data_IF_175249213620
#
_entry.id   IF_175249213620
#
_cell.length_a   1.000
_cell.length_b   1.000
_cell.length_c   1.000
_cell.angle_alpha   90.00
_cell.angle_beta   90.00
_cell.angle_gamma   90.00
#
_symmetry.space_group_name_H-M   'P 1'
#
loop_
_entity.id
_entity.type
_entity.pdbx_description
1 polymer ?
#
# COMPACT_ATOMS: atom_id res chain seq x y z
N UNK A 1 7.16 -7.70 31.41
CA UNK A 1 7.98 -7.03 29.94
C UNK A 1 7.12 -6.13 29.48
N UNK A 2 6.96 -4.93 30.08
CA UNK A 2 5.84 -3.84 28.76
C UNK A 2 6.91 -3.14 27.92
N UNK A 3 6.26 -3.87 26.18
CA UNK A 3 6.61 -2.72 25.37
C UNK A 3 5.29 -1.44 24.96
N UNK A 4 5.99 -0.40 25.46
CA UNK A 4 5.28 0.88 25.47
C UNK A 4 4.87 0.93 23.93
N UNK A 5 4.43 0.75 23.17
CA UNK A 5 3.25 1.41 21.89
C UNK A 5 3.50 2.99 21.85
N UNK A 6 4.59 2.97 21.50
CA UNK A 6 4.57 4.80 21.31
C UNK A 6 3.57 5.12 20.01
N UNK A 7 2.53 6.00 20.07
CA UNK A 7 1.67 6.40 19.15
C UNK A 7 2.32 7.08 17.98
N UNK A 8 2.33 6.91 16.62
CA UNK A 8 2.84 7.53 16.00
C UNK A 8 1.76 8.44 15.42
N UNK A 9 2.46 9.98 15.13
CA UNK A 9 1.69 11.06 15.39
C UNK A 9 1.67 10.98 13.39
N UNK A 10 0.76 11.01 12.95
CA UNK A 10 0.60 11.14 11.42
C UNK A 10 1.30 12.58 11.06
N UNK A 11 2.14 12.15 10.10
CA UNK A 11 2.74 14.11 10.01
C UNK A 11 1.40 14.77 9.56
N UNK A 12 0.67 15.89 9.54
CA UNK A 12 -0.17 16.61 9.15
C UNK A 12 -0.22 16.41 7.13
N UNK A 13 -1.37 17.23 6.53
CA UNK A 13 -1.08 17.64 5.32
C UNK A 13 0.10 18.52 4.92
N UNK A 14 -0.03 19.47 6.10
CA UNK A 14 0.83 20.87 5.98
C UNK A 14 2.58 20.05 5.75
N UNK A 15 2.57 18.60 6.61
CA UNK A 15 4.32 18.13 6.74
C UNK A 15 4.15 17.81 5.08
N UNK A 16 3.41 17.01 4.79
CA UNK A 16 3.54 16.56 3.56
C UNK A 16 3.70 17.47 2.30
N UNK A 17 3.08 18.63 2.76
CA UNK A 17 3.37 19.70 1.46
C UNK A 17 4.37 20.88 1.73
N UNK A 18 5.09 20.45 2.60
CA UNK A 18 6.58 20.85 3.13
C UNK A 18 7.32 20.67 2.62
N UNK A 19 7.32 19.34 2.56
CA UNK A 19 8.19 18.15 2.03
C UNK A 19 8.41 18.19 0.55
N UNK A 20 7.18 18.70 -0.12
CA UNK A 20 7.51 19.31 -1.57
C UNK A 20 8.30 20.56 -2.24
N UNK A 21 8.61 21.32 -1.35
CA UNK A 21 9.60 22.63 -1.01
C UNK A 21 10.97 22.22 -0.64
N UNK A 22 11.95 21.65 -1.37
CA UNK A 22 12.73 22.12 -2.08
C UNK A 22 14.38 21.00 -0.69
N UNK A 23 13.39 20.49 -0.17
CA UNK A 23 14.71 19.28 0.78
C UNK A 23 14.71 18.17 0.21
N UNK A 24 15.53 18.00 -0.42
CA UNK A 24 15.66 16.60 -1.14
C UNK A 24 15.67 15.62 -0.03
N UNK A 25 14.63 14.73 0.42
CA UNK A 25 14.98 13.83 1.32
C UNK A 25 16.00 12.74 0.81
N UNK A 26 17.21 12.79 2.01
CA UNK A 26 18.46 11.86 2.10
C UNK A 26 17.66 10.03 1.10
N UNK A 27 18.88 9.57 0.52
CA UNK A 27 17.87 8.14 -0.29
C UNK A 27 17.82 7.59 0.70
N UNK A 28 17.15 6.37 0.75
CA UNK A 28 16.79 5.55 2.09
C UNK A 28 18.21 4.59 1.54
N UNK A 29 18.57 3.87 2.98
CA UNK A 29 19.27 3.01 2.66
C UNK A 29 18.71 1.50 2.27
N UNK A 30 19.38 0.73 1.71
CA UNK A 30 18.62 -0.21 1.33
C UNK A 30 17.54 -0.87 2.05
N UNK A 31 18.13 -0.93 3.38
CA UNK A 31 17.57 -1.37 4.82
C UNK A 31 16.55 -1.07 4.91
N UNK A 32 16.01 0.48 5.12
CA UNK A 32 15.66 1.05 5.60
C UNK A 32 14.32 1.30 4.54
N UNK A 33 14.47 1.14 3.42
CA UNK A 33 13.59 0.94 2.45
C UNK A 33 13.00 -0.76 2.22
N UNK A 34 13.93 -1.52 2.71
CA UNK A 34 12.91 -2.69 2.99
C UNK A 34 11.99 -2.75 3.60
N UNK A 35 12.44 -2.19 5.08
CA UNK A 35 11.76 -2.17 6.31
C UNK A 35 10.51 -1.30 6.42
N UNK A 36 10.85 -0.13 5.82
CA UNK A 36 9.41 0.17 4.87
C UNK A 36 8.25 -0.18 4.28
N UNK A 37 8.85 -0.53 3.41
CA UNK A 37 8.32 -1.45 2.45
C UNK A 37 6.94 -2.97 3.40
N UNK A 38 7.86 -3.57 4.11
CA UNK A 38 7.26 -4.66 5.09
C UNK A 38 6.45 -3.53 5.98
N UNK A 39 6.27 -2.54 6.13
CA UNK A 39 5.30 -2.24 7.63
C UNK A 39 4.51 -1.57 6.44
N UNK A 40 4.21 -1.29 5.05
CA UNK A 40 3.19 -0.66 4.51
C UNK A 40 2.87 -1.77 4.07
N UNK A 41 3.38 -2.94 3.94
CA UNK A 41 2.62 -4.36 3.27
C UNK A 41 1.86 -5.03 4.39
N UNK A 42 2.71 -4.94 5.76
CA UNK A 42 1.74 -5.32 6.84
C UNK A 42 0.50 -4.31 7.95
N UNK A 43 -0.18 -3.08 7.23
CA UNK A 43 -0.44 -2.27 7.15
C UNK A 43 -1.14 -2.02 5.92
N UNK A 44 -0.90 -2.89 5.13
CA UNK A 44 -1.86 -2.80 3.91
C UNK A 44 -2.69 -4.37 4.41
N UNK A 45 -2.28 -5.10 4.33
CA UNK A 45 -2.75 -6.57 5.30
C UNK A 45 -3.97 -6.22 6.17
N UNK A 46 -3.78 -5.23 7.60
CA UNK A 46 -4.39 -5.39 8.45
C UNK A 46 -5.63 -4.82 7.99
N UNK A 47 -5.26 -3.65 6.89
CA UNK A 47 -6.88 -2.98 6.24
C UNK A 47 -7.69 -3.89 5.63
N UNK A 48 -6.93 -4.42 4.27
CA UNK A 48 -7.57 -5.77 3.68
C UNK A 48 -8.50 -7.09 4.47
N UNK A 49 -7.55 -7.27 5.85
CA UNK A 49 -7.97 -8.48 6.32
C UNK A 49 -9.82 -7.67 7.21
N UNK A 50 -9.33 -6.57 7.83
CA UNK A 50 -10.18 -6.15 8.24
C UNK A 50 -11.60 -5.45 7.36
N UNK A 51 -11.61 -4.67 6.62
CA UNK A 51 -12.33 -4.56 5.13
C UNK A 51 -12.95 -5.69 5.12
N UNK A 52 -12.44 -7.04 4.68
CA UNK A 52 -13.30 -8.39 3.98
C UNK A 52 -13.54 -8.83 4.83
N UNK A 53 -13.23 -8.53 6.17
CA UNK A 53 -14.25 -9.43 7.79
C UNK A 53 -15.39 -8.71 7.62
N UNK A 54 -15.22 -6.98 7.49
CA UNK A 54 -16.53 -6.50 7.72
C UNK A 54 -17.86 -6.71 6.67
N UNK A 55 -17.02 -6.68 5.06
CA UNK A 55 -17.88 -7.10 4.08
C UNK A 55 -18.48 -8.32 4.09
N UNK A 56 -17.68 -9.05 4.76
CA UNK A 56 -18.19 -10.46 5.16
C UNK A 56 -19.77 -10.88 5.78
N UNK A 57 -19.40 -9.92 7.22
CA UNK A 57 -19.91 -10.04 8.16
C UNK A 57 -21.76 -9.16 7.61
N UNK A 58 -21.32 -8.50 6.99
CA UNK A 58 -22.75 -7.47 6.38
C UNK A 58 -23.44 -8.36 5.49
N UNK A 59 -22.44 -8.97 4.55
CA UNK A 59 -23.27 -9.70 3.66
C UNK A 59 -24.66 -10.79 4.66
N UNK A 60 -23.61 -11.11 5.59
CA UNK A 60 -24.53 -12.47 6.18
C UNK A 60 -25.14 -12.13 6.44
N UNK A 61 -25.23 -10.40 7.42
CA UNK A 61 -26.43 -9.84 7.51
C UNK A 61 -27.73 -9.30 6.89
N UNK A 62 -27.07 -9.17 5.88
CA UNK A 62 -28.53 -9.33 5.01
C UNK A 62 -29.09 -10.68 4.32
N UNK A 63 -28.33 -11.80 4.30
CA UNK A 63 -28.86 -13.01 4.02
C UNK A 63 -30.40 -13.28 4.89
N UNK A 64 -29.17 -13.11 6.26
CA UNK A 64 -30.72 -13.29 7.52
C UNK A 64 -31.80 -12.38 7.40
N UNK A 65 -31.55 -11.14 7.10
CA UNK A 65 -32.62 -10.22 6.39
C UNK A 65 -34.16 -10.48 6.16
N UNK A 66 -34.15 -11.61 5.53
CA UNK A 66 -35.43 -12.16 4.31
C UNK A 66 -36.43 -12.35 4.81
N UNK A 67 -36.52 -11.63 5.86
CA UNK A 67 -38.58 -11.67 6.60
C UNK A 67 -38.55 -10.29 7.41
N UNK A 68 -38.31 -9.56 7.07
CA UNK A 68 -38.54 -8.34 8.37
C UNK A 68 -39.01 -7.04 7.87
N UNK A 69 -40.08 -6.17 8.19
CA UNK A 69 -41.30 -4.97 8.36
C UNK A 69 -40.41 -3.99 7.97
N UNK A 70 -39.04 -3.42 8.64
CA UNK A 70 -38.33 -2.38 8.69
C UNK A 70 -37.65 -1.89 7.39
N UNK A 71 -37.75 -3.15 6.57
CA UNK A 71 -36.70 -3.53 5.24
C UNK A 71 -35.82 -1.74 4.85
N UNK A 72 -36.56 -0.81 4.80
CA UNK A 72 -36.26 0.61 4.27
C UNK A 72 -35.19 1.00 4.89
N UNK A 73 -35.07 0.86 6.22
CA UNK A 73 -34.26 1.67 7.06
C UNK A 73 -33.04 0.96 7.61
N UNK A 74 -33.13 -0.35 7.39
CA UNK A 74 -32.12 -1.02 7.19
C UNK A 74 -31.44 -1.15 6.51
N UNK A 75 -31.90 -0.89 4.94
CA UNK A 75 -31.13 -0.85 3.70
C UNK A 75 -30.02 0.96 3.75
N UNK A 76 -30.71 1.57 4.65
CA UNK A 76 -30.02 3.47 4.37
C UNK A 76 -28.77 2.90 5.29
N UNK A 77 -29.10 2.27 6.55
CA UNK A 77 -27.73 2.01 7.09
C UNK A 77 -26.89 1.31 6.48
N UNK A 78 -27.39 0.21 6.06
CA UNK A 78 -26.21 -1.12 4.93
C UNK A 78 -25.55 -0.38 4.48
N UNK A 79 -26.31 0.72 3.17
CA UNK A 79 -25.49 1.13 2.49
C UNK A 79 -24.63 2.23 2.41
N UNK A 80 -24.98 2.86 3.66
CA UNK A 80 -24.05 3.98 4.40
C UNK A 80 -22.60 3.23 4.97
N UNK A 81 -22.98 2.00 5.85
CA UNK A 81 -21.66 1.41 6.07
C UNK A 81 -21.21 0.90 5.30
N UNK A 82 -21.44 0.26 3.83
CA UNK A 82 -21.05 -0.26 3.16
C UNK A 82 -19.94 0.89 2.10
N UNK A 83 -20.58 2.04 2.01
CA UNK A 83 -20.03 3.11 1.65
C UNK A 83 -18.94 3.46 2.43
N UNK A 84 -19.07 3.73 3.24
CA UNK A 84 -17.82 3.89 4.73
C UNK A 84 -16.64 2.80 4.32
N UNK A 85 -16.77 1.36 4.22
CA UNK A 85 -16.25 0.41 4.04
C UNK A 85 -15.06 0.80 3.36
N UNK A 86 -15.80 0.85 1.91
CA UNK A 86 -15.37 0.47 0.84
C UNK A 86 -14.46 2.29 0.16
N UNK A 87 -15.03 3.80 0.17
CA UNK A 87 -14.23 4.36 0.60
C UNK A 87 -13.12 4.74 1.75
N UNK A 88 -13.44 4.25 2.56
CA UNK A 88 -12.12 4.11 3.85
C UNK A 88 -10.87 2.99 3.00
N UNK A 89 -11.40 2.19 2.06
CA UNK A 89 -10.47 1.13 1.71
C UNK A 89 -9.80 1.55 0.04
N UNK A 90 -10.49 2.64 -0.45
CA UNK A 90 -9.84 3.13 -1.38
C UNK A 90 -9.24 4.29 -1.15
N UNK A 91 -9.32 5.23 0.01
CA UNK A 91 -8.87 6.17 0.61
C UNK A 91 -7.54 5.96 0.99
N UNK A 92 -7.19 4.73 1.99
CA UNK A 92 -6.21 3.99 2.31
C UNK A 92 -5.23 3.53 1.69
N UNK A 93 -5.80 2.87 0.81
CA UNK A 93 -4.93 2.24 -0.51
C UNK A 93 -4.35 3.36 -1.67
N UNK A 94 -5.03 4.17 -1.77
CA UNK A 94 -4.18 5.51 -2.53
C UNK A 94 -2.98 5.83 -1.68
N UNK A 95 -3.40 6.33 -0.35
CA UNK A 95 -2.11 6.72 0.44
C UNK A 95 -1.18 5.59 0.85
N UNK A 96 -1.12 4.58 1.20
CA UNK A 96 -0.49 3.63 0.79
C UNK A 96 0.35 3.18 -0.45
N UNK A 97 -0.03 2.95 -1.28
CA UNK A 97 0.46 2.72 -3.02
C UNK A 97 1.23 4.22 -3.05
N UNK A 98 0.99 5.19 -2.40
CA UNK A 98 1.94 6.47 -3.27
C UNK A 98 2.96 6.43 -2.31
N UNK A 99 2.90 5.86 -0.76
CA UNK A 99 3.96 5.99 -0.29
C UNK A 99 5.32 4.57 -0.80
N UNK A 100 4.55 3.37 -0.76
CA UNK A 100 5.29 2.73 -1.64
C UNK A 100 6.33 2.91 -3.01
N UNK A 101 5.18 3.62 -3.94
CA UNK A 101 5.86 3.89 -4.70
C UNK A 101 7.15 5.15 -4.50
N UNK A 102 7.32 6.19 -3.02
CA UNK A 102 8.23 7.05 -3.15
C UNK A 102 9.01 6.53 -2.63
N UNK A 103 9.21 5.19 -1.57
CA UNK A 103 9.88 4.07 -0.75
C UNK A 103 11.08 3.44 -2.09
N UNK A 104 10.19 3.11 -3.03
CA UNK A 104 10.95 2.45 -4.17
C UNK A 104 11.68 3.30 -4.89
N UNK A 105 11.16 4.75 -5.35
CA UNK A 105 12.04 5.66 -6.00
C UNK A 105 12.99 6.29 -5.26
N UNK A 106 12.80 6.24 -3.62
CA UNK A 106 14.28 6.66 -3.30
C UNK A 106 15.11 5.62 -3.20
N UNK A 107 14.73 4.42 -3.12
CA UNK A 107 15.69 3.37 -3.13
C UNK A 107 16.25 2.73 -4.10
N UNK A 108 16.12 3.86 -5.83
CA UNK A 108 16.82 3.62 -6.89
C UNK A 108 16.35 2.08 -7.71
N UNK A 109 14.54 1.91 -7.32
CA UNK A 109 14.53 1.07 -8.28
C UNK A 109 13.76 1.29 -9.23
N UNK A 110 14.01 2.92 -9.99
CA UNK A 110 14.01 2.89 -11.57
C UNK A 110 14.49 2.06 -12.50
N UNK A 111 15.65 1.67 -12.13
CA UNK A 111 16.78 0.44 -13.09
C UNK A 111 15.70 -0.65 -13.44
N UNK A 112 14.44 -0.69 -12.39
CA UNK A 112 13.74 -2.31 -13.39
C UNK A 112 12.75 -2.12 -13.62
N UNK A 113 12.61 -1.30 -15.23
CA UNK A 113 11.12 0.01 -15.46
C UNK A 113 10.11 -1.19 -15.99
N UNK A 114 10.81 -2.03 -16.55
CA UNK A 114 9.29 -3.07 -16.84
C UNK A 114 8.55 -3.73 -15.48
N UNK A 115 9.24 -4.72 -14.61
CA UNK A 115 8.51 -5.28 -13.27
C UNK A 115 7.87 -4.36 -12.51
N UNK A 116 8.61 -2.35 -12.61
CA UNK A 116 7.96 -1.48 -11.70
C UNK A 116 6.72 -1.07 -12.19
N UNK A 117 6.45 -0.98 -13.47
CA UNK A 117 5.27 -0.87 -14.72
C UNK A 117 4.28 -1.75 -13.98
N UNK A 118 4.61 -3.15 -14.13
CA UNK A 118 3.52 -4.11 -14.10
C UNK A 118 3.15 -3.86 -12.36
N UNK A 119 3.77 -3.63 -11.93
CA UNK A 119 3.57 -2.96 -9.95
C UNK A 119 2.36 -1.81 -10.10
N UNK A 120 3.11 -0.35 -10.63
CA UNK A 120 1.79 0.29 -10.42
C UNK A 120 0.54 0.23 -11.18
N UNK A 121 0.54 -0.77 -12.11
CA UNK A 121 -0.69 -0.82 -13.07
C UNK A 121 -1.53 -1.97 -12.31
N UNK A 122 -1.14 -3.14 -11.50
CA UNK A 122 -1.91 -3.88 -10.59
C UNK A 122 -2.32 -2.97 -9.45
N UNK A 123 -1.91 -2.14 -9.25
CA UNK A 123 -2.57 -1.18 -7.69
C UNK A 123 -3.12 0.16 -8.78
N UNK A 124 -3.00 0.29 -10.08
CA UNK A 124 -4.48 1.06 -10.87
C UNK A 124 -5.60 0.11 -11.45
N UNK A 125 -5.42 -1.14 -11.61
CA UNK A 125 -6.66 -2.22 -11.76
C UNK A 125 -7.21 -1.70 -10.74
N UNK A 126 -6.75 -2.53 -9.61
CA UNK A 126 -7.68 -2.67 -8.60
C UNK A 126 -8.37 -1.39 -7.82
N UNK A 127 -7.76 -0.38 -8.06
CA UNK A 127 -8.92 0.97 -7.82
C UNK A 127 -9.32 1.51 -8.78
N UNK A 128 -9.34 0.84 -9.87
CA UNK A 128 -10.68 1.58 -11.14
C UNK A 128 -11.66 0.18 -10.84
N UNK A 129 -11.43 -1.15 -10.30
CA UNK A 129 -12.42 -2.11 -10.11
C UNK A 129 -13.10 -1.85 -8.44
N UNK A 130 -12.44 -1.00 -7.51
CA UNK A 130 -13.03 -0.37 -6.30
C UNK A 130 -13.77 0.66 -6.78
N UNK A 131 -13.18 1.39 -7.71
CA UNK A 131 -14.20 2.75 -8.00
C UNK A 131 -15.59 2.39 -8.69
N UNK A 132 -15.67 0.90 -9.72
CA UNK A 132 -16.55 0.76 -10.07
C UNK A 132 -17.44 0.26 -9.18
N UNK A 133 -16.96 -0.94 -8.72
CA UNK A 133 -18.14 -1.15 -7.70
C UNK A 133 -19.45 -0.34 -6.59
N UNK A 134 -17.93 0.75 -5.86
CA UNK A 134 -18.46 1.91 -5.31
C UNK A 134 -19.73 2.73 -6.55
N UNK A 135 -19.60 2.83 -7.84
CA UNK A 135 -20.48 3.37 -8.41
C UNK A 135 -21.66 2.34 -8.42
N UNK A 136 -21.47 1.21 -8.98
CA UNK A 136 -22.87 0.26 -8.59
C UNK A 136 -23.71 0.54 -7.41
N UNK A 137 -23.31 0.83 -6.44
CA UNK A 137 -23.59 0.78 -4.98
C UNK A 137 -24.91 2.11 -5.58
N UNK A 138 -24.97 2.39 -6.42
CA UNK A 138 -26.52 3.18 -6.29
C UNK A 138 -27.59 2.29 -7.05
N UNK A 139 -27.48 0.91 -8.17
CA UNK A 139 -27.64 0.11 -8.33
C UNK A 139 -28.03 -1.23 -8.13
N UNK A 140 -27.20 -1.67 -7.43
CA UNK A 140 -27.40 -3.35 -7.07
C UNK A 140 -28.04 -3.47 -5.57
N UNK A 141 -28.25 -4.56 -5.43
CA UNK A 141 -28.58 -5.62 -4.02
C UNK A 141 -26.98 -5.12 -3.19
N UNK A 142 -26.94 -4.49 -1.95
CA UNK A 142 -26.14 -3.95 -1.30
C UNK A 142 -25.66 -5.47 -1.08
N UNK A 143 -26.04 -6.21 -0.36
CA UNK A 143 -25.36 -7.52 -0.06
C UNK A 143 -24.41 -8.23 -0.71
N UNK A 144 -25.17 -8.02 -2.31
CA UNK A 144 -24.08 -8.60 -3.71
C UNK A 144 -23.06 -7.95 -3.54
N UNK A 145 -23.07 -6.78 -3.67
CA UNK A 145 -22.25 -6.16 -3.60
C UNK A 145 -21.14 -5.94 -2.49
N UNK A 146 -21.38 -6.01 -1.08
CA UNK A 146 -21.22 -6.39 0.07
C UNK A 146 -20.08 -7.75 -0.40
N UNK A 147 -20.55 -8.90 -0.85
CA UNK A 147 -20.10 -9.87 -1.26
C UNK A 147 -18.95 -9.75 -2.46
N UNK A 148 -19.12 -9.26 -3.27
CA UNK A 148 -18.11 -8.32 -4.37
C UNK A 148 -17.06 -8.43 -3.91
N UNK A 149 -17.07 -7.14 -3.40
CA UNK A 149 -16.26 -5.83 -2.90
C UNK A 149 -15.08 -7.17 -2.04
N UNK A 150 -15.70 -8.04 -1.22
CA UNK A 150 -14.87 -9.03 -0.16
C UNK A 150 -14.21 -10.37 -0.97
N UNK A 151 -14.70 -10.25 -2.14
CA UNK A 151 -13.78 -11.87 -2.78
C UNK A 151 -12.58 -10.97 -3.84
N UNK A 152 -12.63 -9.49 -3.97
CA UNK A 152 -12.00 -8.50 -5.08
C UNK A 152 -10.84 -7.94 -4.04
N UNK A 153 -11.22 -7.84 -3.03
CA UNK A 153 -10.05 -7.42 -1.42
C UNK A 153 -8.99 -8.57 -1.77
N UNK A 154 -10.20 -9.91 -1.23
CA UNK A 154 -9.23 -11.46 -0.83
C UNK A 154 -7.86 -11.66 -1.93
N UNK A 155 -8.89 -11.86 -3.11
CA UNK A 155 -8.21 -12.25 -4.56
C UNK A 155 -7.18 -10.99 -4.92
N UNK A 156 -7.28 -9.91 -4.69
CA UNK A 156 -6.20 -8.72 -4.91
C UNK A 156 -5.29 -9.12 -3.63
N UNK A 157 -5.01 -9.03 -2.67
CA UNK A 157 -4.42 -9.33 -1.61
C UNK A 157 -3.60 -10.49 -1.51
N UNK A 158 -4.37 -12.06 -1.70
CA UNK A 158 -3.60 -12.92 -2.45
C UNK A 158 -2.54 -13.14 -3.11
N UNK A 159 -2.86 -12.61 -4.30
CA UNK A 159 -1.62 -11.89 -5.70
C UNK A 159 -0.92 -11.05 -5.19
N UNK A 160 -1.45 -9.62 -4.68
CA UNK A 160 -0.38 -8.49 -5.02
C UNK A 160 0.75 -8.64 -3.52
N UNK A 161 0.13 -9.41 -2.52
CA UNK A 161 1.03 -9.73 -1.23
C UNK A 161 1.72 -10.82 -2.22
N UNK A 162 1.89 -11.84 -2.32
CA UNK A 162 2.50 -13.13 -2.65
C UNK A 162 3.37 -12.65 -3.76
N UNK A 163 3.20 -11.78 -4.81
CA UNK A 163 3.66 -11.66 -6.07
C UNK A 163 4.18 -10.32 -6.48
N UNK A 164 3.49 -9.36 -5.91
CA UNK A 164 4.04 -8.43 -6.25
C UNK A 164 4.81 -7.98 -5.12
N UNK A 165 5.04 -7.69 -4.16
CA UNK A 165 5.29 -6.89 -2.68
C UNK A 165 6.81 -7.65 -2.87
N UNK A 166 6.32 -9.14 -2.53
CA UNK A 166 7.83 -10.11 -2.66
C UNK A 166 8.85 -10.10 -3.52
N UNK A 167 8.61 -9.50 -4.82
CA UNK A 167 9.73 -9.33 -5.99
C UNK A 167 10.14 -8.01 -5.69
N UNK A 168 9.09 -6.77 -5.04
CA UNK A 168 9.95 -5.68 -4.99
C UNK A 168 10.80 -6.15 -3.44
N UNK A 169 10.92 -6.27 -2.99
CA UNK A 169 11.88 -6.52 -1.40
C UNK A 169 12.71 -7.75 -2.29
N UNK A 170 12.99 -8.76 -2.97
CA UNK A 170 13.75 -9.48 -3.79
C UNK A 170 14.33 -8.76 -4.37
N UNK A 171 14.31 -7.94 -5.10
CA UNK A 171 14.90 -7.20 -6.12
C UNK A 171 15.57 -5.50 -5.30
N UNK A 172 15.26 -5.12 -4.55
CA UNK A 172 16.35 -4.75 -3.20
C UNK A 172 17.14 -5.39 -3.03
N UNK A 173 16.62 -6.50 -2.04
CA UNK A 173 17.49 -7.65 -1.48
C UNK A 173 18.85 -7.85 -2.44
N UNK A 174 18.62 -8.13 -4.60
CA UNK A 174 19.09 -8.50 -5.17
C UNK A 174 20.18 -7.35 -5.76
N UNK A 175 19.71 -5.89 -5.39
CA UNK A 175 20.40 -4.79 -5.52
C UNK A 175 21.73 -4.79 -4.40
N UNK A 176 20.83 -4.80 -3.58
CA UNK A 176 22.24 -4.99 -2.24
C UNK A 176 23.11 -5.57 -2.24
N UNK A 177 22.91 -7.16 -2.53
CA UNK A 177 23.96 -7.83 -3.11
C UNK A 177 25.44 -7.72 -4.02
N UNK A 178 24.64 -6.68 -4.69
CA UNK A 178 25.41 -6.38 -6.47
C UNK A 178 26.28 -5.09 -5.68
N UNK A 179 26.32 -4.33 -4.75
CA UNK A 179 26.65 -3.22 -4.63
C UNK A 179 28.00 -3.09 -3.90
N UNK A 180 29.03 -2.83 -4.19
CA UNK A 180 30.46 -2.96 -3.19
C UNK A 180 29.74 -2.22 -2.12
N UNK A 181 29.96 -2.26 -0.85
CA UNK A 181 30.27 -2.37 0.51
C UNK A 181 31.18 -0.78 0.49
N UNK A 182 31.92 -0.17 -0.47
CA UNK A 182 32.70 0.73 -0.29
C UNK A 182 32.95 1.68 -0.86
N UNK A 183 32.07 2.40 -0.51
CA UNK A 183 32.47 3.58 -1.22
C UNK A 183 31.56 4.36 0.55
N UNK A 184 31.95 4.14 1.56
CA UNK A 184 32.15 5.36 2.70
C UNK A 184 33.35 5.22 3.17
N UNK A 185 34.49 5.84 2.51
CA UNK A 185 35.16 6.48 3.23
C UNK A 185 35.88 7.12 2.33
N UNK A 186 35.96 8.39 1.83
CA UNK A 186 37.18 9.35 1.26
C UNK A 186 38.62 9.02 1.82
N UNK A 187 39.22 8.79 0.80
CA UNK A 187 40.58 8.57 0.26
C UNK A 187 41.02 8.52 -0.87
N UNK A 188 40.78 9.17 -2.10
CA UNK A 188 41.48 9.34 -3.17
C UNK A 188 43.21 8.90 -2.78
N UNK A 189 43.70 7.84 -3.37
CA UNK A 189 45.48 7.66 -3.26
C UNK A 189 46.03 8.56 -4.12
N UNK A 190 46.56 9.86 -3.31
CA UNK A 190 47.66 10.92 -3.97
C UNK A 190 48.07 10.23 -5.14
N UNK A 191 48.24 10.76 -6.28
CA UNK A 191 49.09 10.04 -7.48
C UNK A 191 50.70 10.66 -7.13
N UNK A 192 51.15 8.85 -6.77
CA UNK A 192 52.47 9.28 -6.48
C UNK A 192 53.21 9.89 -7.83
N UNK A 193 54.28 10.90 -7.16
CA UNK A 193 55.19 11.46 -7.78
C UNK A 193 56.42 10.44 -8.28
N UNK A 194 56.00 10.64 -9.80
CA UNK A 194 57.33 9.21 -10.49
C UNK A 194 57.86 10.42 -10.85
N UNK A 195 59.38 10.19 -10.67
CA UNK A 195 60.51 11.30 -10.75
C UNK A 195 60.47 11.93 -12.31
N UNK A 196 60.97 13.24 -11.89
CA UNK A 196 62.06 13.53 -13.07
C UNK A 196 63.76 13.23 -12.53
N UNK A 197 64.52 13.41 -13.14
CA UNK A 197 65.85 13.60 -13.37
C UNK A 197 65.81 14.68 -13.40
#
# INVERSE_FOLDING_TARGET
MDRAFLPFTPASPADLHAQAAGVANPPLTQAQAIACLRQQHDELGTVFCTASAELTALWQAECERVSDSHAHLHETAFRARLDAIASGLFDTFRRLKLREEDTLRMAGMRRFDTTWREHKQSHARFLRQLAASLTDLERDSPGCIARELAILIDEYWAVHALDHDHLAFSLLDLLGSRLPQSATDGELPEPGNAGRN
#
